data_IF_125084822928
#
_entry.id   IF_125084822928
#
_cell.length_a   1.000
_cell.length_b   1.000
_cell.length_c   1.000
_cell.angle_alpha   90.00
_cell.angle_beta   90.00
_cell.angle_gamma   90.00
#
_symmetry.space_group_name_H-M   'P 1'
#
loop_
_entity.id
_entity.type
_entity.pdbx_description
1 polymer ?
#
# COMPACT_ATOMS: atom_id res chain seq x y z
N UNK A 1 7.07 -19.99 17.58
CA UNK A 1 7.79 -19.07 17.01
C UNK A 1 8.36 -18.09 17.39
N UNK A 2 9.45 -17.73 16.76
CA UNK A 2 10.08 -16.60 16.97
C UNK A 2 9.53 -14.96 17.15
N UNK A 3 9.31 -14.81 17.83
CA UNK A 3 8.92 -13.06 17.92
C UNK A 3 9.68 -12.08 17.30
N UNK A 4 9.56 -11.03 17.16
CA UNK A 4 10.23 -9.63 17.11
C UNK A 4 9.76 -8.55 17.66
N UNK A 5 9.94 -7.26 18.21
CA UNK A 5 9.24 -6.59 18.63
C UNK A 5 9.44 -5.05 17.77
N UNK A 6 8.68 -4.87 17.08
CA UNK A 6 8.53 -3.67 16.28
C UNK A 6 7.91 -2.20 17.18
N UNK A 7 8.89 -1.42 17.33
CA UNK A 7 8.04 -0.06 17.62
C UNK A 7 8.00 1.07 16.73
N UNK A 8 6.74 1.90 16.75
CA UNK A 8 6.03 2.53 15.97
C UNK A 8 6.31 4.13 15.83
N UNK A 9 6.42 4.91 15.24
CA UNK A 9 6.83 6.01 15.22
C UNK A 9 6.58 6.78 16.58
N UNK A 10 5.73 6.66 16.93
CA UNK A 10 4.41 6.88 17.99
C UNK A 10 5.05 6.71 19.61
N UNK A 11 5.96 5.36 19.08
CA UNK A 11 6.22 4.62 20.32
C UNK A 11 5.95 3.53 21.06
N UNK A 12 4.83 3.12 20.39
CA UNK A 12 4.02 1.97 21.15
C UNK A 12 4.81 0.68 20.32
N UNK A 13 4.66 -0.31 20.82
CA UNK A 13 5.87 -1.64 20.68
C UNK A 13 4.81 -2.83 20.39
N UNK A 14 5.32 -3.03 19.10
CA UNK A 14 4.20 -4.83 18.65
C UNK A 14 5.25 -5.81 18.71
N UNK A 15 4.48 -6.71 19.42
CA UNK A 15 5.47 -8.10 19.60
C UNK A 15 4.49 -9.16 18.28
N UNK A 16 5.25 -9.18 17.38
CA UNK A 16 4.63 -9.79 15.96
C UNK A 16 5.66 -11.38 15.49
N UNK A 17 5.11 -12.33 15.16
CA UNK A 17 5.29 -13.36 14.89
C UNK A 17 6.92 -13.15 13.67
N UNK A 18 7.51 -13.65 13.31
CA UNK A 18 8.73 -13.38 12.35
C UNK A 18 8.43 -13.73 11.20
N UNK A 19 7.50 -14.52 11.11
CA UNK A 19 7.03 -15.28 9.85
C UNK A 19 6.08 -14.43 9.12
N UNK A 20 5.15 -13.60 10.35
CA UNK A 20 4.62 -12.25 9.50
C UNK A 20 5.32 -11.48 9.47
N UNK A 21 6.18 -10.93 10.37
CA UNK A 21 7.25 -9.78 9.81
C UNK A 21 7.78 -9.85 8.81
N UNK A 22 8.78 -10.97 8.62
CA UNK A 22 9.23 -10.76 7.24
C UNK A 22 8.31 -11.04 6.03
N UNK A 23 7.15 -10.75 5.74
CA UNK A 23 5.85 -10.26 4.36
C UNK A 23 6.97 -8.73 4.27
N UNK A 24 7.58 -7.90 5.22
CA UNK A 24 8.23 -6.72 4.96
C UNK A 24 9.53 -7.78 4.37
N UNK A 25 9.96 -7.12 3.04
CA UNK A 25 11.28 -7.56 2.58
C UNK A 25 12.14 -6.52 3.05
N UNK A 26 12.37 -5.06 3.96
CA UNK A 26 13.09 -4.31 4.94
C UNK A 26 13.21 -5.04 5.85
N UNK A 27 12.74 -5.83 6.62
CA UNK A 27 12.72 -6.70 8.08
C UNK A 27 13.30 -7.49 7.96
N UNK A 28 12.99 -8.58 6.67
CA UNK A 28 13.27 -9.80 6.53
C UNK A 28 14.98 -9.42 6.41
N UNK A 29 15.45 -8.80 5.36
CA UNK A 29 16.95 -8.16 5.18
C UNK A 29 17.67 -7.54 6.67
N UNK A 30 16.89 -6.63 7.42
CA UNK A 30 17.48 -6.46 8.77
C UNK A 30 18.19 -7.82 9.27
N UNK A 31 16.44 -8.77 9.71
CA UNK A 31 16.70 -9.85 10.47
C UNK A 31 18.00 -11.12 9.95
N UNK A 32 18.10 -11.28 8.37
CA UNK A 32 19.32 -12.40 8.06
C UNK A 32 20.63 -11.52 8.01
N UNK A 33 20.90 -9.81 7.88
CA UNK A 33 21.89 -9.53 7.43
C UNK A 33 22.41 -8.93 8.68
N UNK A 34 21.59 -8.95 9.95
CA UNK A 34 21.88 -8.97 11.25
C UNK A 34 22.20 -10.49 12.67
N UNK A 35 21.55 -11.31 11.86
CA UNK A 35 21.39 -11.97 12.57
C UNK A 35 20.59 -12.08 14.25
N UNK A 36 19.50 -11.49 13.81
CA UNK A 36 18.33 -10.95 15.07
C UNK A 36 17.61 -11.82 15.33
N UNK A 37 17.45 -13.22 14.32
CA UNK A 37 16.36 -14.63 14.35
C UNK A 37 15.88 -14.98 15.78
N UNK A 38 16.88 -14.62 16.73
CA UNK A 38 16.76 -15.33 17.85
C UNK A 38 16.78 -14.69 18.90
N UNK A 39 17.44 -13.22 18.68
CA UNK A 39 17.49 -11.89 20.20
C UNK A 39 16.29 -11.62 20.08
N UNK A 40 15.07 -12.07 21.25
CA UNK A 40 13.94 -11.68 21.61
C UNK A 40 13.46 -10.03 22.29
N UNK A 41 14.75 -9.44 22.44
CA UNK A 41 14.73 -8.36 23.16
C UNK A 41 15.01 -7.12 22.47
N UNK A 42 15.55 -7.14 21.14
CA UNK A 42 15.89 -6.00 20.05
C UNK A 42 14.57 -5.64 19.86
N UNK A 43 14.66 -4.16 19.55
CA UNK A 43 13.43 -3.64 19.77
C UNK A 43 13.66 -2.48 18.31
N UNK A 44 12.96 -3.33 16.61
CA UNK A 44 13.08 -2.49 15.67
C UNK A 44 12.38 -1.09 15.44
N UNK A 45 12.89 -0.35 15.37
CA UNK A 45 12.36 0.97 15.05
C UNK A 45 11.77 1.03 14.05
N UNK A 46 10.88 1.83 13.82
CA UNK A 46 9.86 1.79 12.28
C UNK A 46 9.32 3.52 12.17
N UNK A 47 10.54 4.44 12.02
CA UNK A 47 10.22 5.81 12.33
C UNK A 47 9.04 6.60 11.57
N UNK A 48 8.84 6.00 10.50
CA UNK A 48 7.90 6.43 9.17
C UNK A 48 6.57 5.79 9.38
N UNK A 49 6.21 4.84 10.44
CA UNK A 49 4.91 4.26 10.17
C UNK A 49 4.05 4.12 11.86
N UNK A 50 3.26 5.03 12.05
CA UNK A 50 2.71 5.37 13.47
C UNK A 50 1.98 3.78 13.68
N UNK A 51 1.43 3.53 15.22
CA UNK A 51 0.80 2.52 15.74
C UNK A 51 -0.33 2.00 15.07
N UNK A 52 -1.11 2.94 14.59
CA UNK A 52 -2.91 2.63 14.26
C UNK A 52 -2.29 2.14 12.24
N UNK A 53 -1.03 2.41 11.98
CA UNK A 53 -1.08 2.32 10.58
C UNK A 53 -0.06 0.93 10.42
N UNK A 54 0.68 0.68 11.60
CA UNK A 54 1.57 -0.82 11.86
C UNK A 54 0.18 -1.75 11.89
N UNK A 55 -0.09 -1.24 12.81
CA UNK A 55 -0.97 -2.41 13.32
C UNK A 55 -2.38 -3.63 12.24
N UNK A 56 -2.62 -2.15 11.20
CA UNK A 56 -3.30 -2.90 10.00
C UNK A 56 -2.27 -3.60 8.88
N UNK A 57 -0.91 -2.96 8.79
CA UNK A 57 -0.11 -3.39 7.82
C UNK A 57 0.06 -4.88 8.76
N UNK A 58 0.27 -5.28 9.83
CA UNK A 58 -0.09 -6.65 10.73
C UNK A 58 -0.71 -7.28 10.13
N UNK A 59 -1.88 -6.55 10.18
CA UNK A 59 -3.40 -7.63 10.10
C UNK A 59 -3.05 -8.26 8.88
N UNK A 60 -2.74 -7.03 8.07
CA UNK A 60 -2.68 -7.67 6.75
C UNK A 60 -1.84 -8.87 6.30
N UNK A 61 -1.09 -8.52 6.97
CA UNK A 61 0.25 -9.44 6.59
C UNK A 61 -0.06 -10.90 7.12
N UNK A 62 -0.66 -10.78 8.54
CA UNK A 62 -1.31 -12.32 9.04
C UNK A 62 -2.17 -13.17 8.12
N UNK A 63 -2.80 -12.14 7.52
CA UNK A 63 -4.02 -12.79 6.76
C UNK A 63 -3.54 -13.62 5.35
N UNK A 64 -2.46 -12.79 5.10
CA UNK A 64 -1.80 -12.88 3.75
C UNK A 64 -0.51 -13.93 3.72
N UNK A 65 0.04 -14.20 4.91
CA UNK A 65 1.08 -14.87 5.07
C UNK A 65 1.60 -16.52 4.42
N UNK A 66 0.10 -17.00 4.37
CA UNK A 66 0.03 -18.40 3.40
C UNK A 66 -0.29 -18.38 1.88
N UNK A 67 -0.23 -17.20 1.85
CA UNK A 67 -0.56 -16.94 0.14
C UNK A 67 0.56 -16.84 -0.55
N UNK A 68 0.43 -17.86 -1.77
CA UNK A 68 2.26 -17.96 -2.95
C UNK A 68 2.27 -16.64 -3.25
N UNK A 69 4.05 -16.67 -3.00
CA UNK A 69 4.59 -15.27 -3.17
C UNK A 69 4.40 -14.93 -4.26
N UNK A 70 4.09 -14.15 -4.62
CA UNK A 70 4.05 -13.41 -5.82
C UNK A 70 4.54 -13.20 -6.64
N UNK A 71 4.08 -13.46 -7.75
CA UNK A 71 4.77 -14.15 -9.17
C UNK A 71 5.85 -13.16 -9.39
N UNK A 72 7.31 -13.41 -9.70
CA UNK A 72 8.33 -12.49 -10.24
C UNK A 72 7.76 -11.55 -11.18
N UNK A 73 8.28 -10.42 -11.14
CA UNK A 73 7.64 -9.11 -12.19
C UNK A 73 7.31 -9.50 -13.67
N UNK A 74 6.35 -10.07 -13.53
CA UNK A 74 6.17 -10.40 -15.49
C UNK A 74 5.53 -9.21 -15.69
N UNK A 75 6.54 -8.36 -16.30
CA UNK A 75 6.34 -6.89 -16.78
C UNK A 75 5.09 -7.09 -17.59
N UNK A 76 5.13 -8.10 -18.26
CA UNK A 76 4.12 -8.62 -19.51
C UNK A 76 2.91 -8.84 -18.64
N UNK A 77 2.54 -8.83 -17.74
CA UNK A 77 0.89 -9.54 -17.21
C UNK A 77 0.55 -7.87 -17.01
N UNK A 78 -0.97 -8.01 -17.82
CA UNK A 78 -1.71 -7.06 -17.06
C UNK A 78 -1.89 -6.58 -15.81
N UNK A 79 -1.40 -5.28 -15.52
CA UNK A 79 -1.75 -4.98 -14.13
C UNK A 79 -3.44 -4.76 -13.87
N UNK A 80 -4.22 -5.81 -13.70
CA UNK A 80 -5.89 -5.56 -13.72
C UNK A 80 -5.71 -4.93 -12.69
N UNK A 81 -7.10 -4.08 -12.85
CA UNK A 81 -7.19 -3.11 -10.86
C UNK A 81 -8.39 -3.83 -10.73
N UNK A 82 -9.26 -4.60 -11.39
CA UNK A 82 -10.19 -5.86 -10.82
C UNK A 82 -9.91 -7.28 -10.07
N UNK A 83 -8.42 -7.55 -10.24
CA UNK A 83 -8.10 -8.45 -9.56
C UNK A 83 -7.41 -8.09 -7.86
N UNK A 84 -8.68 -7.67 -7.15
CA UNK A 84 -8.58 -7.29 -5.70
C UNK A 84 -9.73 -8.37 -5.11
N UNK A 85 -8.99 -8.89 -4.08
CA UNK A 85 -9.72 -10.08 -3.27
C UNK A 85 -11.09 -9.35 -2.46
N UNK A 86 -12.05 -10.51 -2.36
CA UNK A 86 -12.90 -9.48 -1.21
C UNK A 86 -12.95 -8.97 -0.03
N UNK A 87 -11.87 -10.04 0.78
CA UNK A 87 -11.10 -10.05 2.03
C UNK A 87 -9.72 -8.16 2.00
N UNK A 88 -9.13 -8.34 0.85
CA UNK A 88 -8.97 -6.95 0.65
C UNK A 88 -9.45 -5.88 0.45
N UNK A 89 -10.59 -5.57 -0.54
CA UNK A 89 -11.53 -5.19 -0.58
C UNK A 89 -12.48 -4.87 0.02
N UNK A 90 -12.55 -5.31 1.32
CA UNK A 90 -12.84 -4.95 2.72
C UNK A 90 -12.19 -4.65 3.58
N UNK A 91 -11.03 -4.66 3.79
CA UNK A 91 -9.70 -4.08 4.68
C UNK A 91 -9.05 -3.00 3.90
N UNK A 92 -9.72 -2.54 3.25
CA UNK A 92 -9.01 -1.22 2.60
C UNK A 92 -10.59 -0.30 2.60
N UNK A 93 -11.79 -1.08 2.87
CA UNK A 93 -13.17 0.00 2.99
C UNK A 93 -12.58 0.83 4.21
N UNK A 94 -11.29 1.76 3.46
CA UNK A 94 -10.88 2.85 5.14
C UNK A 94 -11.40 4.23 4.34
N UNK A 95 -10.97 4.85 5.37
CA UNK A 95 -10.95 6.92 4.72
C UNK A 95 -9.75 6.92 3.76
N UNK A 96 -9.71 7.80 2.80
CA UNK A 96 -8.37 8.33 2.24
C UNK A 96 -7.11 8.78 2.82
N UNK A 97 -6.97 9.31 4.21
CA UNK A 97 -5.79 9.77 4.67
C UNK A 97 -5.70 8.30 5.11
N UNK A 98 -6.49 7.01 5.97
CA UNK A 98 -5.49 5.70 6.12
C UNK A 98 -4.94 5.21 4.67
N UNK A 99 -6.07 5.24 3.86
CA UNK A 99 -5.69 4.58 2.39
C UNK A 99 -3.82 5.01 2.00
N UNK A 100 -3.73 5.94 2.17
CA UNK A 100 -2.68 6.84 1.82
C UNK A 100 -1.36 6.65 2.41
N UNK A 101 -1.77 6.66 4.07
CA UNK A 101 -0.69 6.22 4.80
C UNK A 101 -0.11 4.62 4.94
N UNK A 102 -1.28 3.58 4.17
CA UNK A 102 -1.26 2.06 3.87
C UNK A 102 -0.42 2.28 3.12
N UNK A 103 -0.09 3.04 1.95
CA UNK A 103 0.33 3.09 0.97
C UNK A 103 1.94 3.16 0.90
N UNK A 104 1.91 4.64 1.93
CA UNK A 104 3.38 5.24 2.18
C UNK A 104 4.19 3.72 3.29
N UNK A 105 3.22 3.73 4.13
CA UNK A 105 3.89 2.49 5.24
C UNK A 105 4.20 1.25 4.23
N UNK A 106 3.25 0.50 2.97
CA UNK A 106 3.86 -0.43 2.22
C UNK A 106 4.84 0.01 1.39
N UNK A 107 5.23 1.06 1.40
CA UNK A 107 6.06 1.52 0.10
C UNK A 107 7.63 1.40 0.82
N UNK A 108 7.32 1.87 2.11
CA UNK A 108 8.44 1.95 3.19
C UNK A 108 9.30 1.01 3.83
N UNK A 109 8.18 0.10 3.86
CA UNK A 109 8.40 -1.44 4.68
C UNK A 109 8.48 -2.51 3.29
N UNK A 110 8.54 -1.99 2.23
CA UNK A 110 8.62 -3.00 0.55
C UNK A 110 8.24 -4.36 0.93
N UNK A 111 6.46 -3.73 1.17
CA UNK A 111 5.46 -5.08 0.93
C UNK A 111 4.70 -5.21 -0.20
N UNK A 112 5.43 -5.77 -1.09
CA UNK A 112 4.92 -5.48 -2.40
C UNK A 112 3.17 -5.94 -2.48
N UNK A 113 2.79 -7.24 -1.93
CA UNK A 113 1.41 -7.39 -1.64
C UNK A 113 0.41 -6.26 -1.39
N UNK A 114 1.09 -5.65 -0.51
CA UNK A 114 -0.08 -4.03 0.12
C UNK A 114 -0.22 -3.51 -0.98
N UNK A 115 1.47 -3.12 -1.00
CA UNK A 115 1.65 -1.85 -2.07
C UNK A 115 0.44 -2.05 -3.27
N UNK A 116 1.11 -3.16 -3.86
CA UNK A 116 -0.23 -3.58 -5.48
C UNK A 116 -1.76 -3.34 -4.71
N UNK A 117 -1.82 -4.09 -3.66
CA UNK A 117 -3.84 -3.84 -3.71
C UNK A 117 -4.23 -2.26 -3.06
N UNK A 118 -3.44 -1.74 -2.81
CA UNK A 118 -3.76 -0.55 -2.48
C UNK A 118 -3.77 0.41 -3.45
N UNK A 119 -2.79 0.49 -4.44
CA UNK A 119 -2.48 1.11 -5.35
C UNK A 119 -3.93 1.03 -6.68
N UNK A 120 -4.01 -0.60 -6.63
CA UNK A 120 -5.14 -0.95 -7.32
C UNK A 120 -6.37 -0.52 -7.02
N UNK A 121 -6.43 0.06 -5.88
CA UNK A 121 -8.09 0.09 -4.98
C UNK A 121 -8.10 1.84 -5.19
N UNK A 122 -7.13 2.74 -5.03
CA UNK A 122 -6.87 3.96 -6.13
C UNK A 122 -7.01 3.84 -7.26
N UNK A 123 -6.55 2.76 -7.89
CA UNK A 123 -6.52 3.31 -9.54
C UNK A 123 -8.41 2.66 -9.64
N UNK A 124 -9.03 2.04 -8.96
CA UNK A 124 -10.56 1.82 -8.94
C UNK A 124 -11.36 2.67 -8.93
N UNK A 125 -11.26 3.94 -8.14
CA UNK A 125 -11.83 5.36 -7.42
C UNK A 125 -11.68 6.49 -8.81
N UNK A 126 -10.47 5.58 -9.39
CA UNK A 126 -10.43 6.73 -10.74
C UNK A 126 -11.13 6.38 -11.70
N UNK A 127 -10.88 5.22 -12.30
CA UNK A 127 -12.08 4.55 -13.28
C UNK A 127 -12.64 4.54 -13.50
N UNK A 128 -13.16 5.53 -14.61
CA UNK A 128 -14.68 5.47 -15.18
C UNK A 128 -15.38 6.72 -14.73
N UNK A 129 -14.28 7.74 -13.79
CA UNK A 129 -14.79 8.91 -13.52
C UNK A 129 -14.04 9.99 -14.74
N UNK A 130 -15.31 11.19 -14.31
CA UNK A 130 -14.70 12.86 -15.47
C UNK A 130 -13.50 13.00 -14.53
N UNK A 131 -12.80 13.74 -15.08
CA UNK A 131 -11.79 15.03 -14.11
C UNK A 131 -12.38 16.13 -13.15
N UNK A 132 -12.79 16.07 -13.19
CA UNK A 132 -14.24 17.32 -12.35
C UNK A 132 -14.36 16.53 -11.15
N UNK A 133 -14.93 14.90 -11.38
CA UNK A 133 -15.35 14.13 -10.47
C UNK A 133 -13.87 13.31 -9.82
N UNK A 134 -13.26 13.12 -10.36
CA UNK A 134 -11.81 12.81 -9.49
C UNK A 134 -11.03 14.10 -9.15
N UNK A 135 -11.35 14.94 -9.37
CA UNK A 135 -10.43 16.43 -8.78
C UNK A 135 -11.69 16.47 -7.10
N UNK A 136 -12.88 16.34 -6.92
CA UNK A 136 -13.68 16.43 -6.06
C UNK A 136 -13.88 15.87 -5.16
N UNK A 137 -13.36 14.19 -5.87
CA UNK A 137 -13.13 12.49 -4.90
C UNK A 137 -11.78 13.18 -3.89
N UNK A 138 -10.75 13.62 -4.43
CA UNK A 138 -9.29 13.71 -3.89
C UNK A 138 -9.66 14.97 -3.72
N UNK A 139 -10.46 16.07 -3.27
CA UNK A 139 -9.98 17.31 -3.13
C UNK A 139 -8.93 18.07 -3.62
N UNK A 140 -8.82 17.79 -5.29
CA UNK A 140 -7.61 18.43 -5.82
C UNK A 140 -8.29 19.92 -6.60
N UNK A 141 -7.56 21.09 -6.64
CA UNK A 141 -8.08 22.49 -7.13
C UNK A 141 -7.57 22.20 -8.49
N UNK A 142 -8.66 22.28 -9.39
CA UNK A 142 -8.14 22.83 -10.94
C UNK A 142 -7.46 24.02 -11.34
N UNK A 143 -5.96 23.51 -11.61
CA UNK A 143 -5.09 24.47 -11.33
C UNK A 143 -4.94 25.15 -13.16
N UNK A 144 -5.93 24.34 -14.20
CA UNK A 144 -5.48 25.08 -15.45
C UNK A 144 -6.10 26.28 -16.07
N UNK A 145 -5.99 27.07 -16.60
CA UNK A 145 -6.83 28.01 -17.26
C UNK A 145 -7.78 27.24 -18.29
N UNK A 146 -8.47 28.21 -18.50
CA UNK A 146 -9.78 27.95 -19.14
C UNK A 146 -9.55 27.38 -20.71
N UNK A 147 -8.29 27.98 -21.18
CA UNK A 147 -7.77 28.14 -22.49
C UNK A 147 -6.88 26.62 -22.65
N UNK A 148 -6.15 26.60 -21.38
CA UNK A 148 -5.68 25.18 -21.22
C UNK A 148 -6.07 24.09 -20.97
N UNK A 149 -7.39 23.80 -20.31
CA UNK A 149 -8.38 22.91 -19.83
C UNK A 149 -8.85 22.49 -21.85
N UNK A 150 -9.32 23.69 -22.46
CA UNK A 150 -10.44 23.88 -23.76
C UNK A 150 -8.72 22.43 -24.44
N UNK A 151 -7.57 22.97 -24.25
CA UNK A 151 -6.43 22.53 -25.46
C UNK A 151 -6.29 21.30 -24.89
N UNK A 152 -6.21 20.55 -23.83
CA UNK A 152 -5.67 19.76 -23.22
C UNK A 152 -7.16 18.65 -23.77
N UNK A 153 -8.49 19.06 -23.16
CA UNK A 153 -9.94 18.36 -24.11
C UNK A 153 -9.80 17.87 -25.22
N UNK A 154 -8.94 18.97 -26.23
CA UNK A 154 -9.00 18.83 -27.58
C UNK A 154 -8.10 17.68 -27.75
N UNK A 155 -6.88 18.09 -27.28
CA UNK A 155 -5.61 16.87 -28.04
C UNK A 155 -6.14 15.46 -27.33
N UNK A 156 -7.02 15.23 -26.39
CA UNK A 156 -7.39 13.75 -25.78
C UNK A 156 -8.90 13.18 -26.65
N UNK A 157 -9.80 14.44 -27.01
CA UNK A 157 -10.79 13.98 -27.62
C UNK A 157 -10.77 12.20 -28.77
N UNK A 158 -9.48 11.73 -28.71
CA UNK A 158 -9.72 10.67 -28.85
C UNK A 158 -9.56 9.17 -28.34
N UNK A 159 -9.31 9.93 -26.50
CA UNK A 159 -10.14 9.07 -25.80
C UNK A 159 -11.77 8.52 -25.78
N UNK A 160 -12.20 10.05 -25.68
CA UNK A 160 -13.95 10.09 -25.88
C UNK A 160 -14.40 8.85 -26.74
N UNK A 161 -14.30 8.66 -28.04
CA UNK A 161 -14.42 9.06 -29.11
C UNK A 161 -14.56 6.06 -29.50
N UNK A 162 -14.65 5.89 -28.16
CA UNK A 162 -15.05 4.81 -27.87
C UNK A 162 -16.30 4.23 -27.90
#
# INVERSE_FOLDING_TARGET
MPNIKLQSSDGEVFDVDVEIAKASVTIKTMLEDLGMDDDEDEVVPLPNVNSAILKKVIHWATYHKDDPPPPEDDENKEKRTDDISSWDADFLKVDQGTLFELILAANYLDIKGLLDVTCKTVANMIKGKTPEEIRKQFNIKNDFTPSEEEQVRKENEWCEEK
#
